data_IF_995056766879
#
_entry.id   IF_995056766879
#
_cell.length_a   1.000
_cell.length_b   1.000
_cell.length_c   1.000
_cell.angle_alpha   90.00
_cell.angle_beta   90.00
_cell.angle_gamma   90.00
#
_symmetry.space_group_name_H-M   'P 1'
#
loop_
_entity.id
_entity.type
_entity.pdbx_description
1 polymer ?
#
# COMPACT_ATOMS: atom_id res chain seq x y z
N UNK A 1 3.50 15.30 9.50
CA UNK A 1 2.65 14.40 10.00
C UNK A 1 3.62 13.43 9.71
N UNK A 2 3.81 11.94 10.26
CA UNK A 2 4.81 10.73 9.99
C UNK A 2 3.87 9.98 8.70
N UNK A 3 4.72 9.86 7.71
CA UNK A 3 4.05 9.09 6.65
C UNK A 3 4.73 7.37 6.93
N UNK A 4 3.57 6.57 6.58
CA UNK A 4 4.00 5.00 6.63
C UNK A 4 3.62 4.24 5.16
N UNK A 5 5.42 4.17 4.79
CA UNK A 5 5.60 3.62 3.14
C UNK A 5 5.23 2.18 3.26
N UNK A 6 4.39 1.51 2.60
CA UNK A 6 4.33 -0.02 2.62
C UNK A 6 4.84 -0.47 1.57
N UNK A 7 5.65 -1.39 1.73
CA UNK A 7 6.71 -2.07 0.56
C UNK A 7 6.21 -3.58 0.56
N UNK A 8 4.86 -4.12 -0.07
CA UNK A 8 4.46 -5.63 0.15
C UNK A 8 5.46 -6.09 -1.07
N UNK A 9 6.21 -7.44 -0.33
CA UNK A 9 6.92 -8.44 -0.96
C UNK A 9 6.43 -9.70 -1.17
N UNK A 10 6.22 -10.38 -2.08
CA UNK A 10 5.89 -11.41 -2.70
C UNK A 10 7.32 -12.41 -2.25
N UNK A 11 6.99 -13.71 -1.00
CA UNK A 11 7.51 -14.65 -1.19
C UNK A 11 7.33 -15.63 -2.09
N UNK A 12 8.04 -16.35 -2.98
CA UNK A 12 7.97 -17.50 -3.62
C UNK A 12 8.70 -18.60 -3.09
N UNK A 13 7.80 -20.20 -3.17
CA UNK A 13 9.40 -21.24 -3.43
C UNK A 13 10.54 -20.84 -1.71
N UNK A 14 9.79 -20.20 -0.89
CA UNK A 14 10.78 -19.79 0.48
C UNK A 14 12.18 -18.80 -0.17
N UNK A 15 11.67 -17.80 -1.12
CA UNK A 15 12.53 -16.38 -1.76
C UNK A 15 11.46 -15.58 -1.89
N UNK A 16 12.45 -14.51 -1.49
CA UNK A 16 11.78 -13.42 -2.29
C UNK A 16 12.05 -13.08 -3.95
N UNK A 17 11.22 -11.87 -3.60
CA UNK A 17 11.08 -11.66 -5.72
C UNK A 17 12.22 -10.41 -5.38
N UNK A 18 12.89 -10.78 -6.51
CA UNK A 18 14.33 -10.27 -6.67
C UNK A 18 13.79 -8.86 -6.94
N UNK A 19 12.63 -8.00 -7.04
CA UNK A 19 12.55 -6.65 -7.28
C UNK A 19 11.94 -6.09 -5.78
N UNK A 20 12.11 -7.32 -4.71
CA UNK A 20 11.94 -6.55 -3.21
C UNK A 20 12.77 -5.80 -3.04
N UNK A 21 14.33 -5.44 -2.93
CA UNK A 21 14.96 -4.43 -2.46
C UNK A 21 14.89 -3.44 -3.37
N UNK A 22 14.64 -3.34 -4.70
CA UNK A 22 14.30 -2.33 -5.27
C UNK A 22 13.28 -1.50 -5.31
N UNK A 23 12.23 -2.03 -4.83
CA UNK A 23 10.64 -1.89 -4.27
C UNK A 23 10.81 -1.03 -2.99
N UNK A 24 12.25 -1.46 -1.73
CA UNK A 24 12.30 -0.87 -0.87
C UNK A 24 13.04 0.10 -1.13
N UNK A 25 13.98 0.25 -2.09
CA UNK A 25 15.21 1.65 -2.23
C UNK A 25 14.10 2.90 -2.87
N UNK A 26 13.25 2.26 -3.72
CA UNK A 26 12.28 3.23 -4.21
C UNK A 26 11.16 4.15 -3.01
N UNK A 27 10.72 3.79 -2.25
CA UNK A 27 10.58 3.91 -0.61
C UNK A 27 11.04 4.43 -0.01
N UNK A 28 12.43 4.06 0.29
CA UNK A 28 13.13 4.99 0.58
C UNK A 28 13.70 6.32 0.11
N UNK A 29 13.49 6.50 -0.77
CA UNK A 29 13.79 8.02 -1.78
C UNK A 29 12.10 8.98 -1.59
N UNK A 30 11.33 7.76 -1.47
CA UNK A 30 9.51 8.26 -1.26
C UNK A 30 9.87 9.01 0.13
N UNK A 31 10.39 9.05 1.37
CA UNK A 31 10.46 9.62 2.51
C UNK A 31 10.60 10.99 2.38
N UNK A 32 9.23 11.22 2.40
CA UNK A 32 9.17 13.19 2.52
C UNK A 32 9.99 13.40 3.44
N UNK A 33 9.99 12.49 4.91
CA UNK A 33 10.70 13.47 6.58
C UNK A 33 11.30 12.19 7.04
N UNK A 34 12.06 12.51 7.77
CA UNK A 34 13.33 11.40 8.44
C UNK A 34 12.31 10.88 9.91
N UNK A 35 11.06 11.15 10.05
CA UNK A 35 9.91 10.43 10.95
C UNK A 35 9.28 9.14 10.20
N UNK A 36 9.28 9.69 8.64
CA UNK A 36 8.51 8.49 7.79
C UNK A 36 8.88 7.09 8.05
N UNK A 37 8.05 6.26 7.63
CA UNK A 37 8.21 4.14 8.38
C UNK A 37 8.36 3.84 7.18
N UNK A 38 9.18 2.68 6.64
CA UNK A 38 9.16 2.05 5.41
C UNK A 38 8.92 0.65 6.58
N UNK A 39 7.44 0.10 5.92
CA UNK A 39 7.04 -1.36 6.81
C UNK A 39 6.71 -2.57 5.30
N UNK A 40 7.92 -3.48 5.45
CA UNK A 40 7.80 -4.09 4.50
C UNK A 40 6.95 -5.38 5.05
N UNK A 41 6.19 -5.55 4.32
CA UNK A 41 5.06 -6.98 4.28
C UNK A 41 5.62 -7.96 3.48
N UNK A 42 5.71 -9.00 3.96
CA UNK A 42 5.87 -10.53 3.52
C UNK A 42 4.63 -11.38 3.21
N UNK A 43 4.45 -11.92 2.15
CA UNK A 43 3.56 -12.65 1.82
C UNK A 43 3.79 -13.60 1.39
N UNK A 44 3.07 -14.85 1.21
CA UNK A 44 3.42 -16.13 0.49
C UNK A 44 3.59 -17.15 1.78
N UNK A 45 4.09 -18.45 1.61
CA UNK A 45 4.54 -19.75 2.16
C UNK A 45 5.65 -19.67 2.36
N UNK A 46 6.38 -20.17 3.50
CA UNK A 46 7.25 -20.37 4.50
C UNK A 46 7.96 -19.06 4.53
N UNK A 47 7.77 -17.93 5.17
CA UNK A 47 8.35 -16.57 5.09
C UNK A 47 9.33 -16.86 6.39
N UNK A 48 9.61 -17.73 6.86
CA UNK A 48 10.50 -18.02 8.18
C UNK A 48 11.81 -18.25 7.43
N UNK A 49 11.45 -18.82 6.07
CA UNK A 49 13.23 -18.86 5.17
C UNK A 49 14.05 -17.61 4.79
N UNK A 50 12.86 -16.85 4.73
CA UNK A 50 13.42 -15.04 4.15
C UNK A 50 13.57 -14.32 4.99
N UNK A 51 12.80 -14.90 6.40
CA UNK A 51 13.12 -13.38 7.32
C UNK A 51 14.54 -12.89 7.55
N UNK A 52 15.50 -13.76 7.56
CA UNK A 52 16.65 -13.23 7.38
C UNK A 52 17.26 -12.44 6.12
N UNK A 53 16.63 -12.82 4.95
CA UNK A 53 16.79 -11.89 4.31
C UNK A 53 16.13 -10.16 4.23
N UNK A 54 14.97 -10.51 4.29
CA UNK A 54 14.50 -9.39 4.75
C UNK A 54 14.50 -8.31 5.69
N UNK A 55 15.60 -8.97 6.56
CA UNK A 55 15.78 -8.23 8.10
C UNK A 55 17.09 -7.40 7.30
N UNK A 56 18.12 -7.78 6.61
CA UNK A 56 18.99 -7.10 5.95
C UNK A 56 18.87 -5.86 5.03
N UNK A 57 16.70 -5.70 5.02
CA UNK A 57 16.52 -4.65 4.21
C UNK A 57 16.44 -3.47 5.25
N UNK A 58 16.72 -2.38 4.39
CA UNK A 58 16.51 -1.08 4.97
C UNK A 58 15.13 -0.95 5.22
N UNK A 59 14.55 -1.03 6.63
CA UNK A 59 12.89 -0.97 6.46
C UNK A 59 12.84 -1.08 8.09
N UNK A 60 12.22 0.07 8.27
CA UNK A 60 11.71 0.43 10.02
C UNK A 60 10.97 -0.91 10.78
N UNK A 61 10.00 -1.73 9.69
CA UNK A 61 9.28 -2.69 10.35
C UNK A 61 9.02 -3.86 9.22
N UNK A 62 9.17 -5.53 9.77
CA UNK A 62 9.05 -6.17 8.77
C UNK A 62 7.52 -6.91 9.64
N UNK A 63 6.85 -7.00 8.73
CA UNK A 63 5.24 -7.74 9.27
C UNK A 63 5.38 -9.03 8.42
N UNK A 64 4.81 -10.44 8.42
CA UNK A 64 5.10 -11.66 8.32
C UNK A 64 3.46 -11.95 8.26
N UNK A 65 3.11 -12.29 7.17
CA UNK A 65 1.71 -12.43 6.58
C UNK A 65 1.90 -14.10 5.94
N UNK A 66 1.63 -15.45 6.97
CA UNK A 66 2.32 -16.26 6.21
C UNK A 66 0.94 -16.87 5.87
N UNK A 67 1.39 -17.74 4.43
CA UNK A 67 -0.06 -18.12 3.90
C UNK A 67 0.02 -19.69 3.31
N UNK A 68 -0.43 -20.50 3.29
CA UNK A 68 -0.75 -22.06 3.36
C UNK A 68 -0.23 -22.29 1.94
N UNK A 69 -1.29 -21.57 0.85
CA UNK A 69 -0.70 -21.61 -0.34
C UNK A 69 0.55 -20.33 -0.89
N UNK A 70 0.79 -20.94 -2.48
CA UNK A 70 1.33 -20.25 -3.63
C UNK A 70 0.75 -18.88 -3.11
N UNK A 71 0.89 -17.89 -2.84
CA UNK A 71 0.60 -16.51 -3.39
C UNK A 71 0.99 -16.00 -4.85
N UNK A 72 -0.36 -15.73 -5.81
CA UNK A 72 -0.51 -15.69 -7.13
C UNK A 72 -0.20 -14.13 -7.10
N UNK A 73 -0.86 -12.89 -6.15
CA UNK A 73 -0.60 -11.15 -6.68
C UNK A 73 -1.92 -11.38 -6.96
N UNK A 74 -2.91 -12.04 -6.95
CA UNK A 74 -4.48 -11.37 -7.43
C UNK A 74 -4.93 -10.73 -6.60
N UNK A 75 -5.66 -9.30 -7.43
CA UNK A 75 -6.16 -8.31 -6.64
C UNK A 75 -7.19 -8.80 -5.41
N UNK A 76 -7.54 -9.46 -5.26
CA UNK A 76 -7.87 -10.30 -4.58
C UNK A 76 -7.02 -10.81 -3.42
N UNK A 77 -6.25 -11.68 -2.91
CA UNK A 77 -4.97 -11.64 -2.53
C UNK A 77 -4.57 -10.61 -1.58
N UNK A 78 -3.94 -9.30 -3.10
CA UNK A 78 -3.28 -7.93 -2.04
C UNK A 78 -4.10 -7.48 -1.57
N UNK A 79 -5.69 -7.10 -1.49
CA UNK A 79 -6.59 -6.37 -1.30
C UNK A 79 -6.75 -7.41 0.35
N UNK A 80 -6.66 -8.49 0.66
CA UNK A 80 -6.70 -9.35 1.55
C UNK A 80 -5.30 -9.44 2.39
N UNK A 81 -4.30 -9.28 1.97
CA UNK A 81 -3.06 -9.25 2.38
C UNK A 81 -2.68 -7.47 2.81
N UNK A 82 -3.04 -6.88 2.66
CA UNK A 82 -3.39 -5.32 2.82
C UNK A 82 -4.30 -5.25 3.95
N UNK A 83 -5.26 -5.82 3.94
CA UNK A 83 -6.01 -5.84 5.10
C UNK A 83 -5.59 -6.63 6.42
N UNK A 84 -4.86 -7.55 6.50
CA UNK A 84 -4.01 -8.11 7.46
C UNK A 84 -3.40 -7.56 7.76
N UNK A 85 -2.61 -6.50 6.83
CA UNK A 85 -1.31 -6.15 7.16
C UNK A 85 -1.96 -4.86 8.23
N UNK A 86 -2.90 -4.13 7.43
CA UNK A 86 -3.59 -3.07 8.46
C UNK A 86 -4.30 -3.63 9.69
N UNK A 87 -4.32 -4.86 10.17
CA UNK A 87 -4.87 -4.84 11.70
C UNK A 87 -3.93 -5.44 11.91
N UNK A 88 -3.08 -5.86 11.90
CA UNK A 88 -1.70 -6.07 12.64
C UNK A 88 -1.18 -4.75 12.77
N UNK A 89 -0.84 -3.68 12.04
CA UNK A 89 -0.48 -2.40 12.28
C UNK A 89 -1.37 -1.34 13.08
N UNK A 90 -2.86 -1.90 13.84
CA UNK A 90 -3.46 -1.34 14.37
C UNK A 90 -3.50 0.29 14.62
N UNK A 91 -4.67 0.78 14.02
CA UNK A 91 -4.61 2.58 14.31
C UNK A 91 -4.41 3.33 13.27
N UNK A 92 -3.76 3.17 12.14
CA UNK A 92 -3.41 3.58 10.97
C UNK A 92 -4.85 4.00 10.05
N UNK A 93 -4.89 5.05 9.65
CA UNK A 93 -5.35 5.77 8.70
C UNK A 93 -4.71 6.10 7.72
N UNK A 94 -5.36 5.14 6.43
CA UNK A 94 -4.70 4.84 5.31
C UNK A 94 -5.74 5.35 4.26
N UNK A 95 -4.67 5.82 3.40
CA UNK A 95 -5.05 6.31 1.79
C UNK A 95 -4.15 5.64 1.15
N UNK A 96 -4.94 4.67 0.27
CA UNK A 96 -4.33 3.85 -0.96
C UNK A 96 -3.97 4.80 -2.25
N UNK A 97 -2.97 5.06 -2.14
CA UNK A 97 -2.58 5.78 -3.62
C UNK A 97 -2.81 4.50 -4.43
N UNK A 98 -4.16 4.20 -5.50
CA UNK A 98 -3.93 3.72 -6.26
C UNK A 98 -3.16 4.61 -7.41
N UNK A 99 -2.17 3.75 -7.98
CA UNK A 99 -1.50 4.68 -9.17
C UNK A 99 -3.01 4.28 -10.23
N UNK A 100 -3.55 5.57 -10.80
CA UNK A 100 -4.32 5.59 -11.69
C UNK A 100 -3.81 4.99 -13.70
N UNK A 101 -4.91 4.08 -13.21
CA UNK A 101 -4.97 2.90 -14.21
C UNK A 101 -4.77 4.48 -15.71
N UNK A 102 -4.00 4.29 -16.64
CA UNK A 102 -3.79 4.77 -17.75
C UNK A 102 -5.26 4.41 -18.69
N UNK A 103 -6.14 5.54 -18.30
CA UNK A 103 -7.49 5.52 -19.17
C UNK A 103 -8.59 5.56 -18.62
N UNK A 104 -8.92 5.60 -17.11
CA UNK A 104 -9.96 6.27 -16.33
C UNK A 104 -9.53 7.64 -15.67
N UNK A 105 -11.00 8.27 -15.90
CA UNK A 105 -11.53 9.81 -15.51
C UNK A 105 -11.27 11.18 -16.30
N UNK A 106 -12.26 11.37 -17.27
CA UNK A 106 -13.21 12.62 -17.34
C UNK A 106 -13.54 12.57 -15.76
N UNK A 107 -12.87 13.63 -14.93
CA UNK A 107 -13.90 14.49 -13.93
C UNK A 107 -14.41 15.29 -14.50
N UNK A 108 -15.73 15.51 -15.11
CA UNK A 108 -16.41 16.80 -14.69
C UNK A 108 -15.89 18.18 -13.33
N UNK A 109 -15.20 18.98 -13.38
CA UNK A 109 -15.05 19.56 -11.94
C UNK A 109 -16.73 20.03 -11.55
N UNK A 110 -16.34 19.64 -10.50
CA UNK A 110 -17.67 20.79 -9.80
C UNK A 110 -17.36 22.00 -9.87
N UNK A 111 -17.68 22.97 -10.87
CA UNK A 111 -17.78 24.29 -10.60
C UNK A 111 -18.68 24.86 -9.49
N UNK A 112 -17.96 25.08 -8.40
CA UNK A 112 -18.99 25.98 -7.15
C UNK A 112 -18.36 27.28 -7.58
N UNK A 113 -19.28 27.73 -8.27
CA UNK A 113 -20.20 29.39 -8.25
C UNK A 113 -20.97 29.97 -7.28
N UNK A 114 -20.81 31.48 -6.69
CA UNK A 114 -21.50 31.52 -5.75
C UNK A 114 -22.48 32.25 -6.38
N UNK A 115 -23.76 32.07 -5.83
CA UNK A 115 -25.03 33.35 -5.12
C UNK A 115 -25.80 33.42 -6.33
N UNK A 116 -27.16 33.19 -6.58
CA UNK A 116 -28.04 34.00 -6.22
C UNK A 116 -29.34 33.24 -6.27
N UNK A 117 -30.26 34.09 -5.64
CA UNK A 117 -31.91 34.06 -5.65
C UNK A 117 -32.51 33.26 -6.73
N UNK A 118 -33.39 32.40 -6.35
CA UNK A 118 -34.62 31.83 -7.21
C UNK A 118 -36.06 31.75 -6.03
N UNK A 119 -37.01 32.61 -6.73
CA UNK A 119 -37.64 33.14 -6.09
C UNK A 119 -38.83 32.46 -6.64
N UNK A 120 -39.71 31.32 -6.25
CA UNK A 120 -41.12 30.17 -6.77
C UNK A 120 -42.00 32.02 -7.43
N UNK A 121 -41.86 32.20 -8.45
CA UNK A 121 -42.91 32.88 -9.38
C UNK A 121 -43.61 31.16 -10.42
N UNK A 122 -44.68 31.07 -10.10
CA UNK A 122 -46.02 30.25 -10.41
C UNK A 122 -46.54 31.66 -11.92
N UNK A 123 -46.17 31.17 -12.89
CA UNK A 123 -47.02 31.79 -13.76
C UNK A 123 -48.11 30.68 -14.61
#
# INVERSE_FOLDING_TARGET
>A
MAEKIIVLAEVQNGALRKNTPQLVDVARRLKSNAESRIILVLAGPKIESVATEAAGLPVDQVVRLEHDQAWQGTSEEILETLHAARQELKGISWSLGIPPRQGDWPMPRPTVGMGHDFGCHTA
#
